data_IF_713662219694
#
_entry.id   IF_713662219694
#
_cell.length_a   1.000
_cell.length_b   1.000
_cell.length_c   1.000
_cell.angle_alpha   90.00
_cell.angle_beta   90.00
_cell.angle_gamma   90.00
#
_symmetry.space_group_name_H-M   'P 1'
#
loop_
_entity.id
_entity.type
_entity.pdbx_description
1 polymer ?
#
# COMPACT_ATOMS: atom_id res chain seq x y z
N UNK A 1 -19.68 8.14 25.48
CA UNK A 1 -18.37 6.85 24.70
C UNK A 1 -17.74 6.80 25.50
N UNK A 2 -17.74 5.37 26.51
CA UNK A 2 -16.34 5.29 27.37
C UNK A 2 -15.06 4.66 26.18
N UNK A 3 -14.37 5.66 26.22
CA UNK A 3 -12.81 5.24 25.24
C UNK A 3 -12.63 4.01 26.47
N UNK A 4 -12.93 2.65 25.78
CA UNK A 4 -12.37 1.98 25.87
C UNK A 4 -10.37 2.03 26.09
N UNK A 5 -9.98 1.73 26.70
CA UNK A 5 -8.44 1.80 26.63
C UNK A 5 -7.96 0.66 25.87
N UNK A 6 -7.56 1.01 25.02
CA UNK A 6 -6.77 0.20 23.83
C UNK A 6 -5.60 -0.74 24.00
N UNK A 7 -5.45 -1.84 24.82
CA UNK A 7 -4.24 -2.20 25.34
C UNK A 7 -3.40 -2.15 23.58
N UNK A 8 -2.10 -0.79 23.68
CA UNK A 8 -1.02 -0.86 23.46
C UNK A 8 -0.20 -2.17 23.56
N UNK A 9 0.42 -3.06 22.71
CA UNK A 9 1.48 -3.65 22.89
C UNK A 9 2.43 -3.17 21.82
N UNK A 10 3.60 -3.05 22.21
CA UNK A 10 4.37 -2.78 21.71
C UNK A 10 5.63 -3.51 21.01
N UNK A 11 4.92 -4.23 19.55
CA UNK A 11 5.84 -5.88 19.50
C UNK A 11 6.57 -4.96 18.42
N UNK A 12 8.01 -5.50 18.69
CA UNK A 12 10.00 -5.40 18.28
C UNK A 12 9.75 -6.42 17.17
N UNK A 13 9.14 -6.48 16.23
CA UNK A 13 9.66 -6.82 14.98
C UNK A 13 10.18 -5.42 13.94
N UNK A 14 11.30 -6.00 14.13
CA UNK A 14 12.19 -5.35 13.14
C UNK A 14 12.72 -5.44 11.67
N UNK A 15 11.78 -5.20 10.66
CA UNK A 15 12.30 -4.83 9.74
C UNK A 15 13.57 -3.99 9.17
N UNK A 16 14.88 -4.46 9.46
CA UNK A 16 15.73 -3.66 8.72
C UNK A 16 16.07 -3.55 7.50
N UNK A 17 16.27 -2.06 6.85
CA UNK A 17 16.85 -1.70 5.64
C UNK A 17 17.61 -0.72 5.46
N UNK A 18 18.45 -0.53 4.70
CA UNK A 18 19.31 0.16 4.05
C UNK A 18 19.34 1.41 3.41
N UNK A 19 17.79 1.87 3.53
CA UNK A 19 17.67 3.05 3.34
C UNK A 19 17.85 4.09 4.32
N UNK A 20 19.00 4.65 4.32
CA UNK A 20 19.70 5.42 5.15
C UNK A 20 19.62 5.24 6.53
N UNK A 21 19.98 3.76 6.81
CA UNK A 21 19.40 3.31 7.96
C UNK A 21 18.18 3.17 8.59
N UNK A 22 17.33 3.01 7.79
CA UNK A 22 15.68 3.15 8.69
C UNK A 22 15.70 1.95 8.49
N UNK A 23 14.54 1.81 10.02
CA UNK A 23 14.03 0.55 10.43
C UNK A 23 12.94 1.18 11.04
N UNK A 24 12.03 -0.34 10.90
CA UNK A 24 10.69 -0.38 11.05
C UNK A 24 10.16 -1.19 12.36
N UNK A 25 9.20 -0.72 13.24
CA UNK A 25 9.20 -1.60 14.18
C UNK A 25 7.31 -1.26 13.96
N UNK A 26 6.76 -1.82 14.87
CA UNK A 26 5.05 -1.72 14.82
C UNK A 26 4.17 -1.54 16.14
N UNK A 27 3.41 -0.40 15.83
CA UNK A 27 2.17 -0.50 17.20
C UNK A 27 1.09 -1.24 17.01
N UNK A 28 1.26 -2.19 17.77
CA UNK A 28 -0.23 -3.14 17.48
C UNK A 28 -1.01 -2.44 18.99
N UNK A 29 -2.19 -2.75 18.61
CA UNK A 29 -3.33 -2.15 19.55
C UNK A 29 -4.78 -3.37 19.05
N UNK A 30 -4.86 -4.38 19.69
CA UNK A 30 -6.23 -5.02 20.04
C UNK A 30 -7.60 -4.82 21.19
N UNK A 31 -8.51 -4.70 20.58
CA UNK A 31 -9.44 -4.81 21.45
C UNK A 31 -10.84 -4.94 21.01
N UNK A 32 -11.56 -5.69 21.13
CA UNK A 32 -12.69 -6.37 21.55
C UNK A 32 -12.91 -6.55 19.17
N UNK A 33 -12.35 -7.91 19.15
CA UNK A 33 -12.22 -8.01 17.44
C UNK A 33 -11.47 -7.63 16.93
N UNK A 34 -11.30 -6.09 17.07
CA UNK A 34 -10.51 -5.14 15.99
C UNK A 34 -8.88 -5.26 16.51
N UNK A 35 -8.09 -5.12 15.78
CA UNK A 35 -6.63 -5.32 15.18
C UNK A 35 -5.94 -4.45 14.73
N UNK A 36 -4.92 -3.28 14.85
CA UNK A 36 -4.14 -2.58 14.27
C UNK A 36 -3.19 -2.86 14.47
N UNK A 37 -2.38 -2.48 13.26
CA UNK A 37 -0.62 -2.90 13.16
C UNK A 37 -0.20 -1.81 12.22
N UNK A 38 0.30 -0.70 13.10
CA UNK A 38 1.15 0.45 12.23
C UNK A 38 2.43 0.41 12.22
N UNK A 39 2.86 0.71 10.79
CA UNK A 39 4.42 0.86 10.90
C UNK A 39 4.63 2.17 11.62
N UNK A 40 5.77 1.67 12.25
CA UNK A 40 6.61 3.21 13.00
C UNK A 40 8.14 3.01 12.05
N UNK A 41 8.37 4.26 11.20
CA UNK A 41 9.85 4.58 10.88
C UNK A 41 10.71 4.85 12.17
N UNK A 42 11.85 4.74 12.00
CA UNK A 42 13.08 5.10 12.79
C UNK A 42 14.53 5.04 12.02
N UNK A 43 15.15 5.64 12.45
CA UNK A 43 16.48 5.72 11.92
C UNK A 43 16.89 7.38 10.73
N UNK A 44 15.80 6.97 10.05
CA UNK A 44 16.11 8.76 9.32
C UNK A 44 16.03 10.01 10.06
N UNK A 45 16.69 10.98 9.45
CA UNK A 45 16.50 12.14 10.01
C UNK A 45 14.69 12.57 10.75
N UNK A 46 15.08 13.34 11.73
CA UNK A 46 14.10 13.74 12.45
C UNK A 46 12.74 14.23 11.61
N UNK A 47 13.03 14.78 10.74
CA UNK A 47 11.65 15.60 10.22
C UNK A 47 11.06 14.77 9.61
N UNK A 48 11.97 14.08 8.67
CA UNK A 48 11.54 12.75 7.85
C UNK A 48 10.46 11.65 8.39
N UNK A 49 11.21 11.42 9.37
CA UNK A 49 10.88 10.55 10.62
C UNK A 49 9.28 10.92 11.15
N UNK A 50 9.18 12.21 11.28
CA UNK A 50 8.11 12.18 12.14
C UNK A 50 6.66 12.81 10.95
N UNK A 51 7.18 13.24 9.95
CA UNK A 51 6.39 13.55 8.28
C UNK A 51 5.58 11.61 8.17
N UNK A 52 6.79 10.70 8.24
CA UNK A 52 6.27 9.40 7.59
C UNK A 52 5.34 8.71 8.61
N UNK A 53 5.63 8.92 9.93
CA UNK A 53 4.90 8.01 11.19
C UNK A 53 3.72 9.25 11.21
N UNK A 54 3.64 10.24 10.67
CA UNK A 54 2.51 10.80 10.59
C UNK A 54 1.36 10.47 9.76
N UNK A 55 2.03 10.22 8.82
CA UNK A 55 1.21 10.04 7.39
C UNK A 55 0.55 8.57 7.34
N UNK A 56 1.80 7.48 7.70
CA UNK A 56 1.32 6.36 7.80
C UNK A 56 -0.16 6.18 9.04
N UNK A 57 -0.30 7.18 10.40
CA UNK A 57 -0.93 6.72 11.44
C UNK A 57 -2.27 7.46 10.72
N UNK A 58 -2.11 8.67 10.06
CA UNK A 58 -3.39 8.87 9.27
C UNK A 58 -3.76 8.60 7.80
N UNK A 59 -2.86 8.23 7.18
CA UNK A 59 -3.60 6.65 6.49
C UNK A 59 -4.61 5.77 7.20
N UNK A 60 -4.16 5.07 8.75
CA UNK A 60 -4.56 3.82 8.76
C UNK A 60 -6.06 4.53 9.49
N UNK A 61 -6.13 6.13 10.05
CA UNK A 61 -6.95 6.67 10.95
C UNK A 61 -7.70 6.75 9.60
N UNK A 62 -7.75 7.54 8.85
CA UNK A 62 -8.88 7.59 7.55
C UNK A 62 -9.41 6.34 6.93
N UNK A 63 -8.54 5.22 7.06
CA UNK A 63 -9.44 4.11 6.43
C UNK A 63 -10.21 3.57 7.88
N UNK A 64 -10.33 3.74 8.80
CA UNK A 64 -10.72 2.99 9.82
C UNK A 64 -12.19 3.70 10.07
N UNK A 65 -12.02 5.25 9.31
CA UNK A 65 -13.73 5.70 9.19
C UNK A 65 -13.92 5.31 8.01
N UNK A 66 -13.28 5.13 6.89
CA UNK A 66 -14.17 5.16 5.68
C UNK A 66 -14.61 3.72 5.48
N UNK A 67 -13.88 2.80 6.23
CA UNK A 67 -14.54 1.16 5.94
C UNK A 67 -16.21 0.95 7.27
N UNK A 68 -15.45 2.27 8.67
CA UNK A 68 -16.48 1.52 9.78
C UNK A 68 -17.72 2.63 9.25
N UNK A 69 -17.72 4.15 8.94
CA UNK A 69 -18.78 4.97 8.72
C UNK A 69 -18.68 5.81 9.93
N UNK A 70 -17.62 5.95 11.13
CA UNK A 70 -17.66 5.73 11.80
C UNK A 70 -18.85 4.27 13.22
N UNK A 71 -19.68 3.66 12.39
CA UNK A 71 -20.28 2.68 13.00
C UNK A 71 -19.34 1.37 13.84
N UNK A 72 -20.32 1.13 15.20
CA UNK A 72 -19.12 0.26 15.21
C UNK A 72 -19.23 -1.56 14.79
N UNK A 73 -18.08 -2.08 14.59
CA UNK A 73 -17.78 -3.31 13.89
C UNK A 73 -17.63 -4.40 15.00
N UNK A 74 -18.07 -5.54 14.20
CA UNK A 74 -17.99 -6.67 15.09
C UNK A 74 -16.31 -7.01 15.10
N UNK A 75 -15.98 -7.19 13.58
CA UNK A 75 -14.51 -7.29 13.51
C UNK A 75 -13.76 -5.51 12.47
N UNK A 76 -12.79 -5.62 12.95
CA UNK A 76 -11.69 -4.70 12.04
C UNK A 76 -10.29 -5.21 12.31
N UNK A 77 -9.78 -5.16 10.98
CA UNK A 77 -8.30 -5.66 10.82
C UNK A 77 -7.70 -4.40 10.42
N UNK A 78 -6.91 -3.72 10.51
CA UNK A 78 -5.81 -2.41 9.73
C UNK A 78 -3.97 -3.65 9.82
N UNK A 79 -3.59 -3.79 8.97
CA UNK A 79 -2.74 -4.68 8.90
C UNK A 79 -1.52 -3.57 8.15
N UNK A 80 -1.29 -2.75 8.37
CA UNK A 80 0.32 -1.79 7.71
C UNK A 80 1.94 -2.86 7.84
N UNK A 81 2.16 -2.81 6.57
CA UNK A 81 3.62 -3.61 6.39
C UNK A 81 4.78 -2.64 5.92
N UNK A 82 5.67 -2.80 6.23
CA UNK A 82 7.21 -2.53 5.48
C UNK A 82 7.31 -3.32 4.41
N UNK A 83 6.77 -3.14 3.15
CA UNK A 83 7.36 -3.69 1.87
C UNK A 83 8.79 -3.52 1.20
N UNK A 84 9.25 -1.96 1.27
CA UNK A 84 10.94 -2.06 1.08
C UNK A 84 10.99 -0.97 1.44
N UNK A 85 12.70 -1.24 2.09
CA UNK A 85 13.35 -0.18 3.02
C UNK A 85 14.81 0.37 2.26
N UNK A 86 14.73 0.93 1.25
CA UNK A 86 15.82 0.27 0.04
C UNK A 86 16.00 1.68 -0.41
N UNK A 87 17.56 1.91 -0.41
CA UNK A 87 18.22 3.32 -1.42
C UNK A 87 17.51 4.49 -0.97
N UNK A 88 16.43 5.43 -1.60
CA UNK A 88 15.95 6.63 -0.68
C UNK A 88 14.53 6.30 -0.65
N UNK A 89 14.02 5.32 -0.82
CA UNK A 89 12.66 4.66 -1.02
C UNK A 89 12.04 4.31 0.18
N UNK A 90 11.43 4.56 1.07
CA UNK A 90 10.00 3.49 1.87
C UNK A 90 8.43 3.02 1.16
N UNK A 91 8.55 2.21 1.07
CA UNK A 91 7.30 1.75 0.91
C UNK A 91 6.79 0.46 1.76
N UNK A 92 5.28 0.90 1.63
CA UNK A 92 4.54 0.69 3.20
C UNK A 92 3.33 0.22 2.08
N UNK A 93 2.06 -1.06 2.99
CA UNK A 93 1.21 -1.16 2.27
C UNK A 93 0.07 -1.65 3.74
N UNK A 94 -1.30 -1.66 3.66
CA UNK A 94 -1.79 -1.73 4.45
C UNK A 94 -3.01 -3.04 4.10
N UNK A 95 -3.42 -3.87 4.53
CA UNK A 95 -4.40 -4.88 4.00
C UNK A 95 -5.66 -4.34 5.36
N UNK A 96 -6.95 -4.34 5.00
CA UNK A 96 -7.85 -3.23 5.50
C UNK A 96 -8.72 -4.25 5.79
N UNK A 97 -9.53 -4.84 6.66
CA UNK A 97 -10.74 -5.52 6.59
C UNK A 97 -11.78 -5.03 7.50
N UNK A 98 -13.03 -4.73 7.31
CA UNK A 98 -14.26 -4.48 8.20
C UNK A 98 -15.58 -5.95 8.41
N UNK A 99 -15.94 -5.99 9.26
CA UNK A 99 -17.00 -7.40 9.54
C UNK A 99 -18.19 -6.39 10.42
N UNK A 100 -19.26 -6.21 9.84
CA UNK A 100 -20.21 -6.08 10.87
C UNK A 100 -21.11 -7.03 10.95
N UNK A 101 -21.73 -7.30 12.63
CA UNK A 101 -22.05 -8.27 12.55
C UNK A 101 -23.65 -8.29 11.55
N UNK A 102 -24.03 -9.47 11.05
CA UNK A 102 -25.17 -9.89 10.28
C UNK A 102 -25.01 -9.81 9.00
N UNK A 103 -23.80 -9.29 8.26
CA UNK A 103 -23.20 -9.15 7.15
C UNK A 103 -23.07 -10.34 6.59
N UNK A 104 -23.14 -10.39 5.23
CA UNK A 104 -23.10 -12.21 4.43
C UNK A 104 -21.82 -12.06 4.28
N UNK A 105 -20.45 -11.06 4.00
CA UNK A 105 -18.72 -11.45 4.23
C UNK A 105 -18.38 -9.90 4.65
N UNK A 106 -16.95 -9.68 4.74
CA UNK A 106 -16.53 -8.75 5.29
C UNK A 106 -16.21 -7.82 4.10
N UNK A 107 -16.22 -6.31 4.21
CA UNK A 107 -15.68 -5.73 3.37
C UNK A 107 -14.27 -5.38 3.55
N UNK A 108 -12.85 -5.62 2.49
CA UNK A 108 -11.63 -5.21 2.50
C UNK A 108 -11.65 -4.18 1.63
N UNK A 109 -10.22 -3.43 1.72
CA UNK A 109 -9.41 -2.23 0.73
C UNK A 109 -8.00 -2.94 0.84
N UNK A 110 -7.39 -2.06 0.32
CA UNK A 110 -6.00 -1.80 0.35
C UNK A 110 -5.42 -1.22 0.45
N UNK A 111 -4.19 -0.23 0.80
CA UNK A 111 -3.69 0.96 1.08
C UNK A 111 -2.32 1.03 0.60
N UNK A 112 -1.40 1.72 -0.23
CA UNK A 112 0.07 2.00 -0.44
C UNK A 112 0.33 2.93 -0.21
N UNK A 113 1.25 3.40 0.22
CA UNK A 113 2.31 4.22 0.21
C UNK A 113 3.77 4.47 -0.06
N UNK A 114 4.31 4.90 -0.82
CA UNK A 114 6.26 5.48 -0.83
C UNK A 114 6.30 6.71 -1.01
N UNK A 115 7.55 6.77 0.21
CA UNK A 115 7.79 8.44 0.76
C UNK A 115 9.44 8.38 0.46
N UNK A 116 10.03 9.35 0.13
CA UNK A 116 11.24 9.52 0.46
C UNK A 116 11.96 9.94 1.21
N UNK A 117 13.00 9.12 1.74
CA UNK A 117 13.63 8.79 3.33
C UNK A 117 14.74 10.14 3.75
N UNK A 118 14.85 10.85 2.61
CA UNK A 118 15.73 12.08 2.87
C UNK A 118 14.58 13.05 3.59
N UNK A 119 13.08 13.34 2.88
CA UNK A 119 12.35 14.54 2.88
C UNK A 119 11.51 14.02 3.90
N UNK A 120 11.09 13.06 4.18
CA UNK A 120 9.65 12.25 4.31
C UNK A 120 8.13 12.42 3.81
N UNK A 121 8.52 13.07 2.50
CA UNK A 121 7.35 13.49 1.46
C UNK A 121 7.23 12.29 0.86
N UNK A 122 5.69 12.16 1.07
CA UNK A 122 5.05 10.82 0.02
C UNK A 122 5.65 11.45 -1.58
N UNK A 123 5.57 10.47 -1.78
CA UNK A 123 6.01 10.00 -3.87
C UNK A 123 4.54 9.82 -4.33
N UNK A 124 4.51 10.45 -5.29
CA UNK A 124 3.32 10.00 -5.92
C UNK A 124 4.38 9.23 -7.16
N UNK A 125 3.46 8.06 -8.00
CA UNK A 125 3.88 7.51 -9.46
C UNK A 125 4.54 8.22 -9.99
N UNK A 126 4.03 8.99 -10.64
CA UNK A 126 4.24 9.93 -11.79
C UNK A 126 5.97 10.44 -11.27
N UNK A 127 6.17 10.71 -10.09
CA UNK A 127 7.57 11.09 -9.17
C UNK A 127 8.69 10.22 -9.45
N UNK A 128 8.37 9.21 -9.95
CA UNK A 128 9.13 7.89 -9.42
C UNK A 128 10.02 7.99 -11.32
N UNK A 129 9.53 8.58 -12.21
CA UNK A 129 9.43 8.23 -13.34
C UNK A 129 10.68 9.64 -14.13
N UNK A 130 11.06 10.11 -14.98
CA UNK A 130 11.70 11.25 -15.10
C UNK A 130 10.58 12.36 -16.24
N UNK A 131 10.67 13.39 -15.68
CA UNK A 131 9.37 14.36 -16.58
C UNK A 131 10.22 13.78 -18.15
N UNK A 132 8.87 14.28 -18.89
CA UNK A 132 8.70 13.96 -20.28
C UNK A 132 9.23 12.76 -20.64
N UNK A 133 8.86 12.12 -20.19
CA UNK A 133 9.27 10.54 -20.67
C UNK A 133 7.77 9.81 -21.09
N UNK A 134 7.74 8.94 -21.83
CA UNK A 134 6.62 8.01 -22.25
C UNK A 134 5.78 7.04 -20.81
N UNK A 135 6.29 7.24 -19.73
CA UNK A 135 6.44 6.05 -18.86
C UNK A 135 4.73 5.37 -18.50
N UNK A 136 3.90 6.83 -18.76
CA UNK A 136 2.57 6.06 -18.59
C UNK A 136 1.99 5.58 -19.47
N UNK A 137 2.23 5.28 -20.69
CA UNK A 137 1.73 4.47 -22.15
C UNK A 137 2.30 3.08 -22.00
N UNK A 138 3.74 3.38 -21.39
CA UNK A 138 4.44 1.85 -21.47
C UNK A 138 4.09 1.25 -20.25
N UNK A 139 3.86 1.71 -19.15
CA UNK A 139 3.41 1.29 -17.83
C UNK A 139 1.82 0.49 -17.92
N UNK A 140 1.03 1.58 -18.68
CA UNK A 140 -0.41 0.61 -19.00
C UNK A 140 -0.04 -0.50 -19.82
N UNK A 141 0.81 -0.69 -21.18
CA UNK A 141 1.15 -1.62 -21.47
C UNK A 141 1.35 -2.92 -21.14
N UNK A 142 2.38 -2.21 -20.29
CA UNK A 142 2.55 -3.30 -18.95
C UNK A 142 1.85 -4.19 -18.62
N UNK A 143 1.03 -3.19 -17.73
CA UNK A 143 -0.16 -3.76 -16.44
C UNK A 143 -0.87 -4.58 -17.38
N UNK A 144 -1.56 -4.61 -18.95
CA UNK A 144 -2.31 -4.86 -19.44
C UNK A 144 -1.77 -6.21 -20.02
N UNK A 145 -0.59 -6.19 -20.04
CA UNK A 145 -0.12 -7.63 -20.48
C UNK A 145 -0.10 -8.50 -19.56
N UNK A 146 0.21 -8.10 -18.14
CA UNK A 146 0.17 -8.58 -16.71
C UNK A 146 -1.43 -9.53 -16.12
N UNK A 147 -2.40 -8.41 -16.91
CA UNK A 147 -3.77 -9.12 -16.63
C UNK A 147 -3.81 -9.86 -17.57
N UNK A 148 -3.72 -9.87 -18.79
CA UNK A 148 -4.68 -10.90 -19.97
C UNK A 148 -3.39 -11.76 -19.67
N UNK A 149 -2.41 -12.28 -19.20
CA UNK A 149 -1.63 -13.22 -18.34
C UNK A 149 -2.42 -14.11 -17.24
N UNK A 150 -2.62 -12.92 -16.22
CA UNK A 150 -3.09 -14.04 -15.68
C UNK A 150 -4.83 -14.02 -15.66
N UNK A 151 -5.82 -13.87 -16.65
CA UNK A 151 -6.75 -14.11 -17.29
C UNK A 151 -6.53 -15.42 -18.15
N UNK A 152 -5.66 -15.63 -19.17
CA UNK A 152 -5.59 -16.30 -20.25
C UNK A 152 -5.21 -17.86 -19.12
N UNK A 153 -4.69 -17.52 -17.69
CA UNK A 153 -3.83 -18.47 -17.06
C UNK A 153 -5.06 -18.92 -15.69
N UNK A 154 -6.45 -18.33 -16.27
CA UNK A 154 -7.67 -18.96 -15.30
C UNK A 154 -7.19 -18.34 -13.58
N UNK A 155 -6.10 -17.58 -13.12
CA UNK A 155 -5.78 -16.58 -12.01
C UNK A 155 -6.68 -15.48 -11.85
N UNK A 156 -7.30 -15.04 -13.03
CA UNK A 156 -7.70 -13.47 -12.43
C UNK A 156 -9.32 -13.79 -13.30
N UNK A 157 -10.70 -13.64 -12.45
CA UNK A 157 -11.64 -13.02 -13.13
C UNK A 157 -12.18 -11.89 -13.55
N UNK A 158 -11.79 -10.99 -14.43
CA UNK A 158 -13.20 -9.84 -15.10
C UNK A 158 -13.90 -9.37 -15.55
N UNK A 159 -14.53 -8.84 -14.94
CA UNK A 159 -16.19 -8.13 -15.78
C UNK A 159 -16.07 -7.85 -17.24
N UNK A 160 -14.71 -7.37 -17.60
CA UNK A 160 -14.91 -7.30 -19.35
C UNK A 160 -13.36 -6.73 -19.39
N UNK A 161 -13.02 -6.58 -20.87
CA UNK A 161 -11.43 -6.58 -21.59
C UNK A 161 -11.18 -5.05 -21.65
N UNK A 162 -11.68 -3.80 -20.51
CA UNK A 162 -11.65 -2.97 -20.17
C UNK A 162 -11.17 -2.42 -18.80
N UNK A 163 -9.59 -2.49 -19.27
CA UNK A 163 -9.04 -2.67 -17.85
C UNK A 163 -8.65 -0.88 -17.65
N UNK A 164 -8.69 -0.59 -16.22
CA UNK A 164 -8.23 0.79 -15.63
C UNK A 164 -7.45 1.66 -16.25
N UNK A 165 -7.51 2.42 -16.74
CA UNK A 165 -6.16 3.36 -17.15
C UNK A 165 -5.32 3.59 -15.43
N UNK A 166 -4.01 3.61 -15.44
CA UNK A 166 -3.04 3.48 -14.73
C UNK A 166 -3.25 5.31 -13.68
N UNK A 167 -3.40 6.04 -14.59
CA UNK A 167 -3.83 7.66 -14.12
C UNK A 167 -4.78 7.83 -13.58
N UNK A 168 -5.78 6.46 -13.46
CA UNK A 168 -7.37 7.02 -12.48
C UNK A 168 -6.80 6.30 -11.29
N UNK A 169 -6.04 5.47 -11.37
CA UNK A 169 -5.24 4.63 -9.95
C UNK A 169 -3.87 5.04 -9.13
N UNK A 170 -3.67 6.23 -9.85
CA UNK A 170 -2.02 6.25 -9.13
C UNK A 170 -1.69 6.62 -7.92
N UNK A 171 -2.04 6.67 -6.87
CA UNK A 171 -2.11 6.61 -5.65
C UNK A 171 -2.01 5.21 -5.29
N UNK A 172 -3.10 4.30 -5.85
CA UNK A 172 -2.86 2.76 -5.81
C UNK A 172 -1.43 1.80 -5.87
N UNK A 173 -0.64 2.06 -5.09
CA UNK A 173 1.03 1.22 -5.66
C UNK A 173 1.51 1.63 -4.78
N UNK A 174 2.13 0.71 -4.66
CA UNK A 174 3.87 0.27 -3.76
C UNK A 174 4.98 -0.38 -4.40
N UNK A 175 6.05 -0.65 -3.74
CA UNK A 175 7.20 -0.82 -4.03
C UNK A 175 7.61 -2.17 -3.65
N UNK A 176 8.17 -3.33 -4.07
CA UNK A 176 9.01 -4.36 -3.22
C UNK A 176 10.36 -4.45 -4.23
N UNK A 177 11.00 -5.18 -3.71
CA UNK A 177 12.68 -5.30 -4.58
C UNK A 177 12.45 -5.69 -6.24
N UNK A 178 12.55 -4.74 -6.69
CA UNK A 178 12.58 -5.11 -8.19
C UNK A 178 11.39 -5.21 -8.57
N UNK A 179 10.05 -4.98 -7.90
CA UNK A 179 8.78 -4.74 -8.18
C UNK A 179 8.02 -3.17 -8.17
N UNK A 180 7.63 -2.78 -8.94
CA UNK A 180 6.24 -2.34 -8.86
C UNK A 180 5.06 -2.74 -9.05
N UNK A 181 3.80 -2.54 -7.69
CA UNK A 181 3.14 -3.41 -7.66
C UNK A 181 2.18 -2.24 -7.47
N UNK A 182 1.05 -2.36 -8.44
CA UNK A 182 -0.34 -1.95 -8.31
C UNK A 182 -1.50 -2.82 -8.13
N UNK A 183 -2.40 -2.34 -6.95
CA UNK A 183 -3.80 -2.88 -6.53
C UNK A 183 -4.46 -2.51 -7.21
N UNK A 184 -5.70 -3.10 -7.36
CA UNK A 184 -7.26 -2.32 -7.44
C UNK A 184 -8.21 -2.64 -6.51
N UNK A 185 -8.93 -1.84 -5.90
CA UNK A 185 -9.72 -1.89 -5.29
C UNK A 185 -11.26 -2.57 -5.60
N UNK A 186 -11.85 -3.63 -4.49
CA UNK A 186 -13.30 -4.20 -4.62
C UNK A 186 -13.84 -4.05 -5.62
N UNK A 187 -14.51 -4.63 -6.40
CA UNK A 187 -15.29 -4.33 -7.51
C UNK A 187 -15.14 -3.10 -9.07
N UNK A 188 -13.92 -2.82 -8.89
CA UNK A 188 -13.02 -1.89 -10.14
C UNK A 188 -13.88 -2.64 -11.50
N UNK A 189 -12.87 -3.76 -11.30
CA UNK A 189 -12.79 -4.28 -12.78
C UNK A 189 -13.11 -5.76 -12.37
N UNK A 190 -12.88 -6.56 -11.30
CA UNK A 190 -12.62 -7.87 -10.98
C UNK A 190 -13.99 -7.98 -10.18
N UNK A 191 -14.76 -9.15 -9.67
CA UNK A 191 -15.76 -9.35 -9.09
C UNK A 191 -14.48 -9.77 -7.47
N UNK A 192 -15.24 -9.74 -6.66
CA UNK A 192 -15.36 -9.52 -4.80
C UNK A 192 -14.51 -10.77 -4.68
N UNK A 193 -15.06 -12.36 -5.33
CA UNK A 193 -14.37 -13.30 -5.13
C UNK A 193 -13.14 -13.52 -5.66
N UNK A 194 -12.53 -12.51 -6.49
CA UNK A 194 -11.18 -12.46 -6.74
C UNK A 194 -9.96 -11.50 -5.42
N UNK A 195 -11.04 -11.01 -4.48
CA UNK A 195 -10.03 -11.02 -3.49
C UNK A 195 -9.55 -9.65 -4.37
N UNK A 196 -8.48 -9.43 -3.84
CA UNK A 196 -7.37 -8.08 -3.93
C UNK A 196 -6.29 -8.51 -4.69
N UNK A 197 -6.43 -8.11 -6.20
CA UNK A 197 -5.53 -8.82 -6.98
C UNK A 197 -4.26 -7.65 -6.98
N UNK A 198 -3.27 -8.37 -7.62
CA UNK A 198 -1.95 -7.08 -7.52
C UNK A 198 -1.12 -7.45 -9.05
N UNK A 199 -0.65 -6.30 -9.32
CA UNK A 199 -0.26 -6.65 -10.52
C UNK A 199 1.30 -5.91 -10.79
N UNK A 200 2.15 -6.52 -11.58
CA UNK A 200 3.85 -6.16 -11.11
C UNK A 200 4.26 -5.69 -12.12
N UNK A 201 4.87 -4.65 -12.34
CA UNK A 201 5.71 -4.46 -13.10
C UNK A 201 7.28 -4.51 -12.80
N UNK A 202 7.85 -5.05 -13.33
CA UNK A 202 9.60 -5.55 -13.00
C UNK A 202 9.84 -4.13 -12.91
N UNK A 203 11.28 -3.76 -12.26
CA UNK A 203 11.80 -2.51 -12.23
C UNK A 203 12.90 -3.04 -13.33
N UNK A 204 13.43 -3.60 -14.07
CA UNK A 204 14.10 -4.07 -14.92
C UNK A 204 13.48 -3.57 -16.40
N UNK A 205 12.02 -3.93 -16.53
CA UNK A 205 11.60 -3.38 -17.80
C UNK A 205 11.17 -1.81 -17.57
N UNK A 206 11.22 -1.14 -16.81
CA UNK A 206 10.87 0.39 -16.65
C UNK A 206 12.05 1.04 -16.11
N UNK A 207 13.00 0.52 -15.63
CA UNK A 207 14.58 1.03 -15.00
C UNK A 207 15.13 2.31 -16.28
N UNK A 208 14.95 2.25 -17.54
CA UNK A 208 15.30 3.43 -18.29
C UNK A 208 14.48 4.44 -18.63
N UNK A 209 13.45 4.35 -17.96
CA UNK A 209 12.48 5.56 -17.54
C UNK A 209 12.50 6.14 -15.78
N UNK A 210 13.15 5.11 -14.80
CA UNK A 210 13.08 6.05 -13.66
C UNK A 210 13.94 7.31 -13.67
N UNK A 211 13.19 7.71 -12.53
CA UNK A 211 14.53 9.20 -12.13
C UNK A 211 15.74 8.42 -11.40
N UNK A 212 17.04 8.56 -11.55
CA UNK A 212 18.05 8.12 -11.26
C UNK A 212 18.14 7.89 -9.09
N UNK A 213 17.72 9.23 -8.76
CA UNK A 213 17.64 8.81 -7.22
C UNK A 213 16.36 8.08 -6.90
N UNK A 214 15.52 7.53 -7.45
CA UNK A 214 14.04 6.98 -7.34
C UNK A 214 14.47 5.43 -7.96
N UNK A 215 15.90 5.05 -8.42
CA UNK A 215 16.10 3.86 -9.13
C UNK A 215 16.11 2.81 -7.89
N UNK A 216 16.92 2.83 -6.28
CA UNK A 216 17.29 1.97 -5.89
C UNK A 216 16.43 0.65 -5.25
N UNK A 217 14.79 0.67 -5.89
CA UNK A 217 14.63 -0.32 -5.54
C UNK A 217 14.47 -1.47 -5.97
#
# INVERSE_FOLDING_TARGET
MKKALLAAVLLTVAAAGAALGATVTYREETDGGKTLTIPVVHGVNRTANDLINAALADMAAAEIEALTGGEEAEELLVQGKAELLEGRLLSFSFDCMVYFKGAAHPSSDRLGATFDALTGRQISLAELFRPGTDWKDELNARIARVIDGQVAAEELMVFDDNYPDLSEYADQFYLRRGELVFFWTDTQFTPHASGQPEFVALKAEVEHLLRPEYSGW
#
